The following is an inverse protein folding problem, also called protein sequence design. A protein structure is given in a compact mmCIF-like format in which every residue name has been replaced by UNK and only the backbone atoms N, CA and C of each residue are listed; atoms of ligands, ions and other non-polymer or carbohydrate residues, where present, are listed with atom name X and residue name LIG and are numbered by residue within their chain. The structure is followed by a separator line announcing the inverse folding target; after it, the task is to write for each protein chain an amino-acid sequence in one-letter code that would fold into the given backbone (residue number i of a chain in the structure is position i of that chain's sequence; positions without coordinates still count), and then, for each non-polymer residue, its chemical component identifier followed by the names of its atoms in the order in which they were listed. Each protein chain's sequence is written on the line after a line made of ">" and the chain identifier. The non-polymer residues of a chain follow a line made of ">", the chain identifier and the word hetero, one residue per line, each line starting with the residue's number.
data_IF_199623538559
#
_entry.id   IF_199623538559
#
_cell.length_a   1.000
_cell.length_b   1.000
_cell.length_c   1.000
_cell.angle_alpha   90.00
_cell.angle_beta   90.00
_cell.angle_gamma   90.00
#
_symmetry.space_group_name_H-M   'P 1'
#
loop_
_entity.id
_entity.type
_entity.pdbx_description
1 polymer ?
#
# COMPACT_ATOMS: atom_id res chain seq x y z
N UNK A 1 -6.55 0.97 17.18
CA UNK A 1 -6.83 1.62 15.56
C UNK A 1 -7.59 0.65 15.39
N UNK A 2 -8.66 0.94 14.78
CA UNK A 2 -10.24 0.49 14.23
C UNK A 2 -9.60 0.42 12.96
N UNK A 3 -9.34 -0.76 12.49
CA UNK A 3 -8.52 -1.33 11.46
C UNK A 3 -10.53 -1.27 10.39
N UNK A 4 -10.21 0.05 9.34
CA UNK A 4 -11.47 -0.22 8.48
C UNK A 4 -11.69 -1.53 7.93
N UNK A 5 -13.01 -1.87 7.74
CA UNK A 5 -13.37 -3.43 7.35
C UNK A 5 -13.89 -2.54 5.84
N UNK A 6 -13.71 -3.76 4.58
CA UNK A 6 -14.47 -3.68 3.52
C UNK A 6 -15.58 -2.38 3.44
N UNK A 7 -16.94 -2.70 3.93
CA UNK A 7 -17.78 -1.64 3.43
C UNK A 7 -17.50 -0.41 3.67
N UNK A 8 -17.29 0.10 5.32
CA UNK A 8 -16.58 1.21 5.52
C UNK A 8 -15.51 1.88 4.55
N UNK A 9 -14.89 1.07 3.99
CA UNK A 9 -13.56 1.94 3.20
C UNK A 9 -14.56 1.99 1.75
N UNK A 10 -15.35 1.16 1.51
CA UNK A 10 -16.04 1.28 0.17
C UNK A 10 -16.99 2.48 0.36
N UNK A 11 -17.20 2.81 1.15
CA UNK A 11 -18.41 3.83 1.57
C UNK A 11 -17.55 5.52 1.71
N UNK A 12 -16.03 5.03 1.69
CA UNK A 12 -15.31 6.46 2.08
C UNK A 12 -14.13 6.63 0.21
N UNK A 13 -14.03 5.71 0.01
CA UNK A 13 -13.23 5.29 -1.38
C UNK A 13 -13.41 4.37 -2.73
N UNK A 14 -14.43 4.79 -3.47
CA UNK A 14 -14.88 4.29 -4.83
C UNK A 14 -13.66 3.68 -5.36
N UNK A 15 -13.83 2.75 -6.54
CA UNK A 15 -13.00 1.84 -7.51
C UNK A 15 -12.21 3.25 -7.98
N UNK A 16 -11.22 3.39 -8.17
CA UNK A 16 -10.54 4.51 -8.97
C UNK A 16 -9.88 5.15 -8.17
N UNK A 17 -9.81 5.23 -6.83
CA UNK A 17 -9.18 6.16 -6.17
C UNK A 17 -7.71 5.86 -5.59
N UNK A 18 -6.74 6.77 -6.08
CA UNK A 18 -5.24 6.87 -5.79
C UNK A 18 -5.29 6.75 -4.49
N UNK A 19 -4.29 5.44 -4.04
CA UNK A 19 -3.26 5.09 -3.66
C UNK A 19 -1.61 4.77 -3.39
N UNK A 20 -1.36 4.66 -2.13
CA UNK A 20 -0.05 4.03 -2.05
C UNK A 20 -0.07 2.62 -1.48
N UNK A 21 0.60 1.66 -2.83
CA UNK A 21 -0.11 0.29 -1.87
C UNK A 21 1.54 -0.23 -1.33
N UNK A 22 1.63 -1.15 -0.54
CA UNK A 22 3.06 -1.86 -0.05
C UNK A 22 2.47 -3.56 -0.20
N UNK A 23 2.82 -4.16 -1.46
CA UNK A 23 2.59 -5.80 -1.74
C UNK A 23 3.05 -6.83 -1.08
N UNK A 24 4.21 -6.32 0.07
CA UNK A 24 4.63 -7.42 0.68
C UNK A 24 4.95 -6.89 2.27
N UNK A 25 6.03 -5.71 1.91
CA UNK A 25 5.84 -5.29 3.93
C UNK A 25 5.57 -3.92 4.13
N UNK A 26 4.92 -3.68 4.72
CA UNK A 26 4.98 -1.42 5.04
C UNK A 26 6.48 -1.48 5.19
N UNK A 27 6.44 0.28 4.86
CA UNK A 27 7.79 1.40 5.28
C UNK A 27 7.93 0.55 7.08
N UNK A 28 7.31 0.62 8.33
CA UNK A 28 7.77 -0.11 9.77
C UNK A 28 7.90 -0.86 9.93
N UNK A 29 7.77 -2.04 9.10
CA UNK A 29 8.14 -3.53 9.32
C UNK A 29 10.09 -3.82 9.35
N UNK A 30 10.12 -4.32 10.74
CA UNK A 30 11.91 -4.65 10.97
C UNK A 30 12.41 -5.25 9.78
N UNK A 31 12.37 -5.71 8.39
CA UNK A 31 12.41 -6.19 7.50
C UNK A 31 12.68 -4.90 6.79
N UNK A 32 11.71 -3.82 6.37
CA UNK A 32 12.23 -2.74 5.77
C UNK A 32 12.95 -2.07 6.17
N UNK A 33 12.67 -2.18 7.97
CA UNK A 33 13.79 -0.51 8.00
C UNK A 33 15.43 -1.50 8.33
N UNK A 34 15.50 -2.79 8.81
CA UNK A 34 17.01 -3.13 8.71
C UNK A 34 17.47 -2.99 6.74
N UNK A 35 16.69 -3.20 6.22
CA UNK A 35 17.14 -2.89 4.67
C UNK A 35 17.44 -1.49 4.15
N UNK A 36 16.86 -0.67 4.38
CA UNK A 36 16.84 0.25 4.64
C UNK A 36 18.24 1.33 5.20
N UNK A 37 18.11 0.92 6.39
CA UNK A 37 19.27 1.11 7.31
C UNK A 37 21.23 0.43 6.57
N UNK A 38 21.00 -0.47 5.59
CA UNK A 38 22.00 -1.25 5.68
C UNK A 38 22.14 -0.97 3.75
N UNK A 39 21.04 -0.44 3.31
CA UNK A 39 20.82 0.20 2.02
C UNK A 39 21.31 1.43 1.95
N UNK A 40 21.18 2.54 2.95
CA UNK A 40 22.41 3.53 3.41
C UNK A 40 23.05 3.98 3.16
N UNK A 41 23.82 2.68 4.22
CA UNK A 41 25.67 2.19 4.25
C UNK A 41 26.38 1.89 3.35
N UNK A 42 25.65 1.47 1.91
CA UNK A 42 25.91 0.36 1.40
C UNK A 42 26.46 -0.62 1.46
N UNK A 43 25.66 -1.44 3.12
CA UNK A 43 26.29 -2.61 3.25
C UNK A 43 25.09 -3.55 3.10
N UNK A 44 24.56 -3.53 2.12
CA UNK A 44 23.87 -4.95 1.50
C UNK A 44 24.40 -5.66 0.94
N UNK A 45 23.69 -6.90 1.85
CA UNK A 45 24.38 -8.48 0.84
C UNK A 45 24.13 -8.47 -0.54
N UNK A 46 25.31 -8.78 -1.50
CA UNK A 46 24.59 -9.04 -3.23
C UNK A 46 23.60 -10.00 -3.54
N UNK A 47 23.55 -11.17 -2.06
CA UNK A 47 22.49 -11.96 -2.18
C UNK A 47 21.11 -11.45 -1.72
N UNK A 48 20.71 -10.32 -1.02
CA UNK A 48 19.58 -10.03 -0.85
C UNK A 48 18.95 -9.08 -2.30
N UNK A 49 17.74 -9.89 -2.26
CA UNK A 49 16.78 -9.70 -3.72
C UNK A 49 16.20 -8.00 -3.18
N UNK A 50 15.14 -7.77 -4.21
CA UNK A 50 14.81 -6.55 -4.23
C UNK A 50 14.29 -6.14 -2.97
N UNK A 51 14.02 -4.57 -2.82
CA UNK A 51 13.29 -4.10 -2.00
C UNK A 51 12.02 -4.85 -1.37
N UNK A 52 11.82 -4.90 -0.13
CA UNK A 52 10.79 -5.94 0.48
C UNK A 52 9.82 -4.70 0.70
N UNK A 53 10.03 -3.63 1.08
CA UNK A 53 9.40 -2.37 1.15
C UNK A 53 8.77 -1.73 -0.28
N UNK A 54 8.62 -2.62 -1.50
CA UNK A 54 8.29 -1.92 -2.83
C UNK A 54 7.19 -1.16 -2.51
N UNK A 55 7.33 -0.11 -3.02
CA UNK A 55 6.15 0.74 -2.96
C UNK A 55 5.67 1.02 -4.12
N UNK A 56 4.19 1.52 -4.32
CA UNK A 56 3.28 1.16 -5.55
C UNK A 56 2.16 2.76 -5.60
N UNK A 57 2.65 3.70 -6.50
CA UNK A 57 1.55 4.35 -6.44
C UNK A 57 0.61 4.23 -7.61
N UNK A 58 -0.46 3.70 -7.61
CA UNK A 58 -1.92 3.22 -8.14
C UNK A 58 -2.96 3.59 -7.70
N UNK A 59 -3.66 2.85 -8.35
CA UNK A 59 -5.17 3.46 -8.44
C UNK A 59 -5.77 2.23 -7.44
N UNK A 60 -7.10 2.29 -7.25
CA UNK A 60 -7.71 0.93 -6.89
C UNK A 60 -8.24 0.23 -8.18
N UNK A 61 -9.01 -0.95 -8.67
CA UNK A 61 -9.44 -1.61 -9.70
C UNK A 61 -10.30 -2.44 -9.37
N UNK A 62 -10.90 -2.34 -8.48
CA UNK A 62 -12.17 -3.36 -7.47
C UNK A 62 -12.91 -2.71 -6.53
N UNK A 63 -13.52 -3.08 -5.88
CA UNK A 63 -14.10 -2.63 -4.50
C UNK A 63 -13.32 -3.54 -3.47
N UNK A 64 -13.17 -3.40 -2.44
CA UNK A 64 -12.57 -3.90 -1.31
C UNK A 64 -13.79 -5.02 -1.10
N UNK A 65 -13.21 -5.91 -0.59
CA UNK A 65 -13.85 -7.36 0.08
C UNK A 65 -13.39 -7.82 1.13
N UNK A 66 -13.80 -9.01 1.77
CA UNK A 66 -13.44 -9.44 3.16
C UNK A 66 -12.71 -10.71 2.58
N UNK A 67 -11.40 -11.43 3.06
CA UNK A 67 -11.14 -12.77 2.94
C UNK A 67 -11.31 -13.53 3.46
N UNK A 68 -11.78 -14.63 3.75
CA UNK A 68 -12.01 -15.82 4.63
C UNK A 68 -12.11 -15.52 6.25
N UNK A 69 -10.59 -14.72 6.57
CA UNK A 69 -10.29 -15.03 7.74
C UNK A 69 -11.11 -13.44 8.12
N UNK A 70 -11.57 -12.71 7.02
CA UNK A 70 -12.57 -11.01 7.40
C UNK A 70 -11.16 -10.42 7.02
N UNK A 71 -10.27 -10.34 6.75
CA UNK A 71 -9.01 -9.69 6.75
C UNK A 71 -9.62 -8.63 5.19
N UNK A 72 -9.75 -7.28 5.21
CA UNK A 72 -10.34 -6.34 4.03
C UNK A 72 -8.69 -6.04 2.77
N UNK A 73 -8.88 -6.35 1.71
CA UNK A 73 -8.35 -6.47 0.70
C UNK A 73 -8.74 -5.32 -0.37
N UNK A 74 -7.91 -5.06 -1.09
CA UNK A 74 -8.48 -4.32 -2.38
C UNK A 74 -7.29 -4.82 -3.20
N UNK A 75 -7.74 -4.74 -4.96
CA UNK A 75 -7.01 -4.82 -6.25
C UNK A 75 -6.08 -3.68 -6.18
N UNK A 76 -5.03 -2.95 -7.12
CA UNK A 76 -4.52 -2.57 -7.37
C UNK A 76 -4.34 -2.54 -8.69
N UNK A 77 -4.05 -1.42 -9.91
CA UNK A 77 -3.60 -1.29 -11.01
C UNK A 77 -2.24 -1.94 -10.85
N UNK A 78 -1.27 -2.95 -11.58
CA UNK A 78 -0.42 -3.62 -11.55
C UNK A 78 0.34 -4.12 -10.45
N UNK A 79 -0.97 -4.95 -9.85
CA UNK A 79 -0.92 -5.83 -9.17
C UNK A 79 -1.49 -7.31 -8.82
N UNK A 80 -1.35 -8.50 -9.04
CA UNK A 80 -2.17 -9.62 -9.48
C UNK A 80 -2.17 -10.17 -8.15
N UNK A 81 -3.25 -9.69 -7.24
CA UNK A 81 -3.82 -9.84 -6.04
C UNK A 81 -4.22 -8.86 -5.56
N UNK A 82 -5.29 -8.83 -4.04
CA UNK A 82 -5.67 -8.48 -3.05
C UNK A 82 -4.87 -7.78 -2.28
N UNK A 83 -4.51 -6.83 -2.34
CA UNK A 83 -3.50 -6.37 -0.94
C UNK A 83 -4.46 -5.43 0.16
N UNK A 84 -4.10 -6.11 1.35
CA UNK A 84 -4.89 -5.99 2.78
C UNK A 84 -4.40 -4.57 3.12
N UNK A 85 -6.12 -3.45 3.16
CA UNK A 85 -6.20 -2.11 3.71
C UNK A 85 -5.39 -1.80 4.58
N UNK A 86 -4.97 -2.84 5.69
CA UNK A 86 -3.71 -2.16 6.56
C UNK A 86 -2.18 -2.00 5.19
N UNK A 87 -1.66 -2.16 3.98
CA UNK A 87 -0.76 -2.07 3.71
C UNK A 87 -1.42 -1.14 2.62
N UNK A 88 -2.69 -0.21 2.47
CA UNK A 88 -2.68 0.62 1.60
C UNK A 88 -3.13 2.10 2.43
N UNK A 89 -2.22 3.42 1.67
CA UNK A 89 -2.37 4.29 2.20
C UNK A 89 -3.08 5.46 1.01
N UNK A 90 -4.44 5.65 1.34
CA UNK A 90 -5.30 6.53 0.62
C UNK A 90 -4.67 8.07 0.30
N UNK A 91 -4.44 8.08 -1.09
CA UNK A 91 -3.89 9.54 -1.36
C UNK A 91 -5.18 10.23 -1.71
N UNK A 92 -5.31 11.54 -0.84
CA UNK A 92 -6.06 12.22 -1.01
C UNK A 92 -6.77 13.02 -2.46
N UNK A 93 -7.17 13.27 -2.93
CA UNK A 93 -7.65 13.85 -4.04
C UNK A 93 -7.80 15.30 -3.97
N UNK A 94 -7.51 15.84 -2.81
CA UNK A 94 -7.37 17.31 -2.30
C UNK A 94 -5.61 17.49 -2.36
N UNK A 95 -5.24 16.90 -2.47
CA UNK A 95 -3.83 17.30 -2.19
C UNK A 95 -3.27 17.63 -3.79
N UNK A 96 -3.76 17.65 -4.60
CA UNK A 96 -3.60 18.07 -6.52
C UNK A 96 -4.10 19.35 -6.27
N UNK A 97 -5.03 20.18 -5.40
CA UNK A 97 -5.79 21.39 -5.26
C UNK A 97 -4.54 22.85 -4.94
N UNK A 98 -3.52 22.59 -5.79
CA UNK A 98 -2.70 23.92 -5.57
C UNK A 98 -2.95 24.42 -6.77
N UNK A 99 -3.30 25.30 -6.89
CA UNK A 99 -3.91 26.14 -8.09
C UNK A 99 -2.19 26.35 -8.39
N UNK A 100 -1.77 25.99 -9.62
CA UNK A 100 -0.95 26.62 -10.47
C UNK A 100 -1.06 28.03 -11.00
N UNK A 101 -0.71 29.06 -10.59
CA UNK A 101 -0.42 30.21 -11.25
C UNK A 101 -1.75 31.04 -11.54
#
# INVERSE_FOLDING_TARGET
>A
MSSLNADEWNARYPVGTRVVAYPFVRPEDPVAVAYRERAATGTLPPAWGSDPCRTLDTVTRSPAWALGDGTPVVQVKGESGGIALHHIDPVPADAEARPAA
#
